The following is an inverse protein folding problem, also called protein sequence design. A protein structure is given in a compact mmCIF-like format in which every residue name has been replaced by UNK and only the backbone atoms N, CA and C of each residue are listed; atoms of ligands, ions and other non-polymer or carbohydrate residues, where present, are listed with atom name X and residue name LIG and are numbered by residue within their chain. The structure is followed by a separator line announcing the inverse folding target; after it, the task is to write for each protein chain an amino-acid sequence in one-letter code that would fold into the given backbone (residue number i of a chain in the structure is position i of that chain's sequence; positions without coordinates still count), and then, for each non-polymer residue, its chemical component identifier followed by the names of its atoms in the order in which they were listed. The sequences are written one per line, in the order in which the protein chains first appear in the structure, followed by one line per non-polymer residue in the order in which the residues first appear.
data_IF_119539937219
#
_entry.id   IF_119539937219
#
_cell.length_a   1.000
_cell.length_b   1.000
_cell.length_c   1.000
_cell.angle_alpha   90.00
_cell.angle_beta   90.00
_cell.angle_gamma   90.00
#
_symmetry.space_group_name_H-M   'P 1'
#
loop_
_entity.id
_entity.type
_entity.pdbx_description
1 polymer ?
#
# COMPACT_ATOMS: atom_id res chain seq x y z
N UNK A 1 -18.96 15.25 -1.94
CA UNK A 1 -19.14 13.52 -2.04
C UNK A 1 -17.71 13.37 -1.81
N UNK A 2 -17.70 12.79 -0.40
CA UNK A 2 -16.45 12.06 0.55
C UNK A 2 -15.82 10.75 -0.37
N UNK A 3 -15.03 10.46 -0.85
CA UNK A 3 -14.09 9.56 -1.46
C UNK A 3 -14.15 8.64 -0.95
N UNK A 4 -14.74 7.53 -1.23
CA UNK A 4 -14.48 6.40 -0.50
C UNK A 4 -13.56 5.80 -1.19
N UNK A 5 -12.36 5.43 0.53
CA UNK A 5 -11.05 4.41 -0.08
C UNK A 5 -12.23 3.63 -0.01
N UNK A 6 -12.72 2.65 -1.25
CA UNK A 6 -12.83 1.18 -1.06
C UNK A 6 -11.41 0.56 -1.40
N UNK A 7 -11.19 -0.12 -0.84
CA UNK A 7 -9.97 -1.17 -0.79
C UNK A 7 -10.93 -1.61 -1.83
N UNK A 8 -10.37 -2.53 -2.98
CA UNK A 8 -10.92 -3.73 -3.85
C UNK A 8 -11.34 -5.05 -3.00
N UNK A 9 -12.54 -5.24 -2.32
CA UNK A 9 -12.86 -6.64 -1.72
C UNK A 9 -11.95 -6.58 -0.55
N UNK A 10 -12.04 -5.86 0.66
CA UNK A 10 -12.26 -6.09 1.83
C UNK A 10 -13.13 -7.42 2.45
N UNK A 11 -12.62 -8.61 2.36
CA UNK A 11 -13.15 -9.92 2.77
C UNK A 11 -13.41 -9.91 3.90
N UNK A 12 -12.45 -9.09 4.86
CA UNK A 12 -11.94 -8.91 6.03
C UNK A 12 -13.08 -8.40 7.19
N UNK A 13 -14.26 -8.86 7.49
CA UNK A 13 -15.14 -8.30 7.86
C UNK A 13 -14.65 -8.32 9.86
N UNK A 14 -14.87 -6.45 10.42
CA UNK A 14 -14.60 -6.14 11.97
C UNK A 14 -15.95 -5.99 12.30
N UNK A 15 -16.14 -5.82 13.70
CA UNK A 15 -17.28 -6.28 14.62
C UNK A 15 -17.50 -4.35 14.88
N UNK A 16 -18.34 -3.88 14.51
CA UNK A 16 -18.27 -2.42 14.20
C UNK A 16 -18.60 -1.92 16.11
N UNK A 17 -18.65 -3.04 16.79
CA UNK A 17 -18.99 -2.72 18.31
C UNK A 17 -17.83 -2.30 18.88
N UNK A 18 -17.21 -1.33 19.53
CA UNK A 18 -15.76 -0.96 20.28
C UNK A 18 -15.48 -2.55 20.98
N UNK A 19 -16.23 -3.18 21.98
CA UNK A 19 -16.20 -3.95 23.17
C UNK A 19 -15.97 -5.34 22.40
N UNK A 20 -16.35 -5.65 21.14
CA UNK A 20 -16.15 -6.72 20.26
C UNK A 20 -14.33 -6.78 19.75
N UNK A 21 -13.87 -5.78 19.34
CA UNK A 21 -12.63 -5.71 18.58
C UNK A 21 -11.34 -6.49 19.21
N UNK A 22 -11.25 -6.64 20.28
CA UNK A 22 -10.19 -7.84 20.32
C UNK A 22 -11.38 -9.24 20.58
N UNK A 23 -12.08 -9.57 20.15
CA UNK A 23 -12.79 -10.68 20.34
C UNK A 23 -11.98 -11.49 20.10
N UNK A 24 -12.19 -12.84 19.99
CA UNK A 24 -11.22 -14.35 19.84
C UNK A 24 -12.31 -14.40 17.84
N UNK A 25 -13.33 -13.86 17.42
CA UNK A 25 -13.71 -13.70 16.10
C UNK A 25 -13.21 -12.57 15.50
N UNK A 26 -12.74 -11.24 15.74
CA UNK A 26 -12.02 -10.85 15.10
C UNK A 26 -10.46 -10.52 15.41
N UNK A 27 -9.81 -11.43 15.98
CA UNK A 27 -8.54 -11.49 16.51
C UNK A 27 -8.29 -13.05 15.19
N UNK A 28 -8.85 -13.72 15.07
CA UNK A 28 -9.01 -14.42 14.24
C UNK A 28 -9.00 -14.10 12.35
N UNK A 29 -9.89 -13.28 12.18
CA UNK A 29 -10.09 -12.59 11.27
C UNK A 29 -9.05 -11.63 10.69
N UNK A 30 -8.25 -10.86 12.28
CA UNK A 30 -6.79 -10.15 11.83
C UNK A 30 -5.87 -10.78 11.71
N UNK A 31 -6.04 -12.41 11.95
CA UNK A 31 -4.63 -13.13 11.39
C UNK A 31 -4.54 -13.77 10.11
N UNK A 32 -5.90 -14.15 9.41
CA UNK A 32 -6.25 -14.24 8.35
C UNK A 32 -6.01 -12.96 7.44
N UNK A 33 -5.80 -12.24 7.92
CA UNK A 33 -5.85 -10.74 7.17
C UNK A 33 -4.59 -10.59 6.96
N UNK A 34 -3.69 -10.87 8.11
CA UNK A 34 -2.20 -10.71 8.03
C UNK A 34 -1.58 -11.80 7.11
N UNK A 35 -1.58 -13.27 7.26
CA UNK A 35 -1.21 -14.05 5.92
C UNK A 35 -1.45 -13.85 4.92
N UNK A 36 -2.74 -13.10 4.53
CA UNK A 36 -3.29 -12.75 3.45
C UNK A 36 -1.85 -11.69 3.01
N UNK A 37 -2.24 -10.86 3.76
CA UNK A 37 -1.28 -9.38 2.92
C UNK A 37 -0.14 -9.75 3.19
N UNK A 38 0.77 -10.68 3.71
CA UNK A 38 2.16 -10.59 3.97
C UNK A 38 2.73 -11.28 2.44
N UNK A 39 1.79 -12.60 2.09
CA UNK A 39 1.39 -12.99 1.10
C UNK A 39 1.60 -12.27 -0.17
N UNK A 40 0.47 -11.29 -0.36
CA UNK A 40 0.36 -10.47 -1.49
C UNK A 40 1.60 -9.03 -1.63
N UNK A 41 2.13 -8.63 -0.39
CA UNK A 41 3.24 -7.85 0.05
C UNK A 41 4.51 -8.40 -0.67
N UNK A 42 4.79 -9.80 -0.57
CA UNK A 42 5.87 -10.46 -1.22
C UNK A 42 6.05 -10.20 -3.08
N UNK A 43 4.80 -10.87 -3.01
CA UNK A 43 4.41 -10.53 -4.56
C UNK A 43 4.50 -9.20 -5.49
N UNK A 44 4.04 -7.92 -4.84
CA UNK A 44 4.47 -6.54 -4.85
C UNK A 44 6.06 -6.59 -4.91
N UNK A 45 6.78 -7.04 -3.84
CA UNK A 45 7.87 -6.78 -3.62
C UNK A 45 8.36 -6.84 -4.74
N UNK A 46 8.61 -8.52 -5.61
CA UNK A 46 8.74 -9.19 -6.66
C UNK A 46 8.67 -8.06 -7.70
N UNK A 47 7.51 -8.22 -8.22
CA UNK A 47 6.82 -7.27 -9.15
C UNK A 47 8.05 -5.46 -9.03
N UNK A 48 8.22 -5.15 -8.25
CA UNK A 48 8.89 -3.37 -7.76
C UNK A 48 10.51 -4.07 -8.53
N UNK A 49 10.88 -5.17 -7.67
CA UNK A 49 12.26 -5.62 -8.34
C UNK A 49 12.38 -5.90 -9.65
N UNK A 50 11.62 -6.51 -10.22
CA UNK A 50 11.74 -6.68 -11.73
C UNK A 50 11.55 -5.00 -12.59
N UNK A 51 10.44 -4.44 -11.93
CA UNK A 51 10.95 -3.07 -12.93
C UNK A 51 11.74 -2.02 -11.82
N UNK A 52 12.57 -2.75 -10.98
CA UNK A 52 13.63 -1.64 -10.60
C UNK A 52 13.50 0.14 -9.71
N UNK A 53 12.54 -0.58 -9.56
CA UNK A 53 11.66 0.42 -8.73
C UNK A 53 12.18 0.27 -6.83
N UNK A 54 12.23 1.39 -6.41
CA UNK A 54 12.81 1.63 -4.58
C UNK A 54 11.27 1.87 -4.33
N UNK A 55 11.59 0.26 -3.54
CA UNK A 55 9.83 0.44 -3.00
C UNK A 55 10.41 0.69 -1.02
N UNK A 56 9.67 1.44 -0.40
CA UNK A 56 9.65 1.38 1.16
C UNK A 56 9.94 0.19 1.84
N UNK A 57 10.51 0.78 2.85
CA UNK A 57 11.44 -0.60 3.80
C UNK A 57 10.35 -1.73 4.38
N UNK A 58 10.52 -2.64 4.39
CA UNK A 58 9.66 -4.00 4.74
C UNK A 58 9.23 -3.94 6.56
N UNK A 59 8.95 -2.73 7.03
CA UNK A 59 9.20 -2.55 8.38
C UNK A 59 7.86 -3.18 9.01
N UNK A 60 7.12 -3.76 8.26
CA UNK A 60 6.02 -4.70 8.91
C UNK A 60 6.11 -6.04 9.65
N UNK A 61 6.81 -7.00 8.16
CA UNK A 61 7.39 -8.35 8.44
C UNK A 61 8.25 -8.84 9.78
N UNK A 62 8.45 -7.36 9.95
CA UNK A 62 8.98 -7.03 11.31
C UNK A 62 8.71 -7.06 12.52
N UNK A 63 7.69 -6.78 12.12
CA UNK A 63 6.55 -6.55 13.42
C UNK A 63 6.19 -7.70 14.57
N UNK A 64 6.34 -7.37 15.54
CA UNK A 64 5.86 -8.32 16.78
C UNK A 64 4.02 -8.51 16.34
N UNK A 65 3.89 -9.42 16.44
CA UNK A 65 2.27 -9.92 16.07
C UNK A 65 1.38 -10.92 17.64
N UNK A 66 2.24 -10.96 18.64
CA UNK A 66 1.87 -11.52 19.82
C UNK A 66 0.62 -11.36 20.57
N UNK A 67 0.31 -10.55 20.41
CA UNK A 67 -1.07 -9.38 21.17
C UNK A 67 -1.41 -8.93 20.08
N UNK A 68 -3.12 -8.95 20.19
CA UNK A 68 -4.35 -8.10 19.58
C UNK A 68 -4.09 -7.01 19.24
N UNK A 69 -3.30 -5.46 19.54
CA UNK A 69 -2.89 -4.64 19.71
C UNK A 69 -1.79 -4.73 18.75
N UNK A 70 -0.75 -5.73 18.79
CA UNK A 70 0.74 -5.60 18.24
C UNK A 70 0.34 -5.94 16.78
N UNK A 71 -0.39 -7.08 16.42
CA UNK A 71 -1.17 -7.66 15.63
C UNK A 71 -1.76 -6.33 14.10
N UNK A 72 -2.53 -5.46 14.92
CA UNK A 72 -3.34 -4.62 14.80
C UNK A 72 -2.64 -3.52 14.58
N UNK A 73 -0.92 -3.22 14.79
CA UNK A 73 -0.22 -2.22 14.60
C UNK A 73 0.35 -2.77 12.71
N UNK A 74 0.92 -3.83 13.31
CA UNK A 74 1.49 -5.00 12.34
C UNK A 74 0.64 -4.91 10.77
N UNK A 75 -0.35 -4.99 11.02
CA UNK A 75 -1.67 -4.99 9.61
C UNK A 75 -1.89 -3.23 8.95
N UNK A 76 -1.70 -2.17 10.26
CA UNK A 76 -2.03 -0.88 9.40
C UNK A 76 -0.70 -1.00 8.66
N UNK A 77 0.39 -1.05 9.74
CA UNK A 77 1.48 -1.13 8.65
C UNK A 77 1.66 -1.80 7.32
N UNK A 78 1.27 -3.17 7.33
CA UNK A 78 1.67 -3.47 6.32
C UNK A 78 0.38 -3.24 5.05
N UNK A 79 -0.92 -2.37 5.36
CA UNK A 79 -1.52 -1.97 4.59
C UNK A 79 -0.88 -0.85 3.76
N UNK A 80 -0.34 0.12 4.83
CA UNK A 80 0.67 1.80 4.70
C UNK A 80 1.73 1.11 3.70
N UNK A 81 2.42 -0.13 3.61
CA UNK A 81 3.11 -0.65 2.76
C UNK A 81 3.09 -1.00 1.63
N UNK A 82 1.91 -1.97 1.52
CA UNK A 82 1.50 -2.34 0.18
C UNK A 82 0.56 -1.23 -0.86
N UNK A 83 -0.09 -0.28 -0.12
CA UNK A 83 -0.58 1.09 -0.49
C UNK A 83 0.64 1.74 -1.32
N UNK A 84 1.46 1.79 -0.51
CA UNK A 84 2.68 2.52 -1.33
C UNK A 84 3.34 1.91 -2.41
N UNK A 85 3.72 0.53 -2.54
CA UNK A 85 3.95 -0.20 -3.27
C UNK A 85 3.42 -0.34 -4.73
N UNK A 86 1.56 -0.48 -4.32
CA UNK A 86 1.04 -0.53 -5.55
C UNK A 86 1.09 0.85 -6.39
N UNK A 87 1.08 2.13 -5.60
CA UNK A 87 1.06 3.02 -6.00
C UNK A 87 2.54 3.48 -6.71
N UNK A 88 3.36 3.09 -6.10
CA UNK A 88 5.05 3.19 -7.24
C UNK A 88 5.02 2.12 -8.37
N UNK A 89 4.27 1.38 -8.25
CA UNK A 89 3.73 0.39 -9.72
C UNK A 89 2.75 1.07 -10.43
N UNK A 90 2.03 1.35 -9.98
CA UNK A 90 0.92 1.85 -11.25
C UNK A 90 1.28 3.75 -11.56
N UNK A 91 2.64 4.48 -10.72
CA UNK A 91 3.34 5.44 -11.63
C UNK A 91 4.15 4.96 -12.88
N UNK A 92 4.88 3.55 -11.79
CA UNK A 92 5.63 3.49 -13.44
C UNK A 92 5.35 2.71 -14.38
N UNK A 93 3.93 2.27 -14.49
CA UNK A 93 3.15 2.06 -15.76
C UNK A 93 2.77 3.22 -16.30
N UNK A 94 2.24 4.21 -15.52
CA UNK A 94 1.65 5.34 -16.52
C UNK A 94 2.76 5.88 -17.35
N UNK A 95 3.97 6.38 -16.46
CA UNK A 95 5.33 6.79 -17.22
C UNK A 95 5.80 6.07 -18.57
N UNK A 96 5.60 4.62 -17.92
CA UNK A 96 6.22 4.06 -19.40
C UNK A 96 5.29 4.29 -20.68
N UNK A 97 3.77 3.91 -20.28
CA UNK A 97 2.48 4.24 -21.21
C UNK A 97 2.68 6.08 -21.99
N UNK A 98 3.53 6.83 -20.98
CA UNK A 98 3.57 8.15 -21.49
C UNK A 98 4.76 8.19 -22.72
N UNK A 99 6.04 7.45 -22.38
CA UNK A 99 6.64 7.51 -22.98
C UNK A 99 6.69 6.92 -24.32
N UNK A 100 5.67 5.32 -24.30
CA UNK A 100 5.21 4.86 -25.56
C UNK A 100 4.40 5.91 -26.45
N UNK A 101 3.94 6.65 -25.53
CA UNK A 101 3.09 7.39 -26.60
C UNK A 101 3.78 9.19 -26.95
N UNK A 102 4.92 9.21 -26.29
CA UNK A 102 5.72 10.20 -27.14
C UNK A 102 6.91 9.41 -28.10
N UNK A 103 6.85 8.53 -28.35
CA UNK A 103 7.53 7.50 -29.06
C UNK A 103 6.45 7.56 -30.53
N UNK A 104 5.42 7.46 -30.21
CA UNK A 104 4.03 7.50 -31.32
C UNK A 104 4.15 8.86 -31.44
N UNK A 105 4.38 10.17 -31.63
CA UNK A 105 4.20 11.20 -31.42
C UNK A 105 2.82 11.66 -31.29
N UNK A 106 2.34 11.15 -30.16
CA UNK A 106 1.05 11.19 -29.53
C UNK A 106 1.23 12.24 -28.64
N UNK A 107 1.97 12.92 -28.76
CA UNK A 107 2.04 14.16 -27.47
C UNK A 107 0.68 14.76 -26.48
N UNK A 108 -0.85 14.84 -27.06
CA UNK A 108 -1.40 15.16 -26.01
C UNK A 108 -1.95 14.08 -25.23
N UNK A 109 -1.91 12.92 -25.59
CA UNK A 109 -1.96 12.05 -25.16
C UNK A 109 -1.00 11.47 -23.94
N UNK A 110 0.55 11.80 -24.24
CA UNK A 110 1.35 11.67 -23.07
C UNK A 110 1.41 12.75 -22.05
N UNK A 111 1.50 14.06 -22.49
CA UNK A 111 1.05 15.08 -21.85
C UNK A 111 -0.17 14.51 -20.57
N UNK A 112 -1.09 13.77 -20.89
CA UNK A 112 -2.05 13.31 -20.12
C UNK A 112 -1.94 12.72 -19.02
N UNK A 113 -0.61 11.02 -19.53
CA UNK A 113 -0.26 10.32 -18.66
C UNK A 113 0.81 10.61 -17.42
N UNK A 114 1.71 11.40 -18.29
CA UNK A 114 2.22 12.67 -17.97
C UNK A 114 1.72 13.46 -15.72
N UNK A 115 0.64 13.92 -16.59
CA UNK A 115 0.01 14.44 -15.66
C UNK A 115 -0.51 13.50 -14.18
N UNK A 116 -0.90 12.32 -14.73
CA UNK A 116 -1.49 11.72 -14.15
C UNK A 116 -0.47 10.60 -12.98
N UNK A 117 0.54 10.81 -13.68
CA UNK A 117 1.39 10.02 -12.87
C UNK A 117 2.39 10.88 -11.57
N UNK A 118 2.02 12.10 -11.81
CA UNK A 118 2.99 12.90 -11.00
C UNK A 118 1.56 13.81 -9.83
N UNK A 119 0.05 13.36 -10.10
CA UNK A 119 -1.13 14.04 -9.34
C UNK A 119 -0.56 13.71 -7.72
N UNK A 120 -0.84 14.60 -6.66
CA UNK A 120 -0.68 15.22 -5.52
C UNK A 120 -1.50 14.15 -5.04
N UNK A 121 -2.79 13.37 -5.18
CA UNK A 121 -3.70 12.24 -4.48
C UNK A 121 -2.75 11.24 -4.31
N UNK A 122 -1.32 11.16 -4.73
CA UNK A 122 -0.55 10.07 -4.95
C UNK A 122 0.44 10.65 -3.81
N UNK A 123 0.75 11.41 -3.72
CA UNK A 123 1.90 11.68 -2.22
C UNK A 123 1.61 12.20 -1.33
N UNK A 124 0.69 11.24 -0.30
CA UNK A 124 0.76 10.68 0.58
C UNK A 124 1.77 10.35 1.46
N UNK A 125 2.49 10.44 2.39
CA UNK A 125 3.90 9.88 2.88
C UNK A 125 5.03 9.99 3.09
N UNK A 126 5.78 11.11 2.24
CA UNK A 126 7.26 11.31 1.64
C UNK A 126 7.56 12.47 3.18
N UNK A 127 6.83 12.86 3.72
CA UNK A 127 6.75 13.79 5.21
C UNK A 127 6.42 12.91 6.08
N UNK A 128 7.06 11.89 6.58
CA UNK A 128 6.67 11.56 8.22
C UNK A 128 7.75 10.28 8.27
N UNK A 129 8.94 10.60 7.86
CA UNK A 129 10.31 9.67 7.91
C UNK A 129 11.83 10.53 8.66
N UNK A 130 10.85 11.32 9.59
CA UNK A 130 11.66 11.89 10.55
C UNK A 130 11.62 11.44 11.92
N UNK A 131 11.58 10.28 12.40
CA UNK A 131 11.24 9.97 13.40
C UNK A 131 12.77 9.32 13.81
N UNK A 132 13.81 10.31 14.06
CA UNK A 132 14.86 10.55 14.54
C UNK A 132 15.29 9.13 15.76
N UNK A 133 15.17 7.99 15.28
CA UNK A 133 15.25 6.52 16.57
C UNK A 133 16.80 7.16 16.35
N UNK A 134 17.85 8.38 17.41
CA UNK A 134 18.89 8.31 17.64
C UNK A 134 18.95 7.50 19.00
N UNK A 135 19.35 6.11 19.11
CA UNK A 135 20.09 5.46 20.07
C UNK A 135 21.76 5.32 19.64
#
# INVERSE_FOLDING_TARGET
MGRYWVADGDEFQYPLNPNLHYSHAAVNTMRAEWEFRITRANVFVELCREVNIKFPRRLAIGMPTNTPQLLQRALHRIRDEVNRMTQCLQRSELTKTANERTEDALMDDAHQYFAWSMDVMYESDIEMSDDNDNE
#
